data_IF_460152843141
#
_entry.id   IF_460152843141
#
_cell.length_a   1.000
_cell.length_b   1.000
_cell.length_c   1.000
_cell.angle_alpha   90.00
_cell.angle_beta   90.00
_cell.angle_gamma   90.00
#
_symmetry.space_group_name_H-M   'P 1'
#
loop_
_entity.id
_entity.type
_entity.pdbx_description
1 polymer ?
#
# COMPACT_ATOMS: atom_id res chain seq x y z
N UNK A 1 12.71 18.20 -9.74
CA UNK A 1 12.56 17.85 -8.89
C UNK A 1 12.35 16.53 -7.52
N UNK A 2 11.00 16.26 -8.51
CA UNK A 2 10.69 14.92 -7.82
C UNK A 2 11.04 13.27 -8.40
N UNK A 3 11.91 13.68 -8.93
CA UNK A 3 12.58 12.43 -9.48
C UNK A 3 13.95 12.01 -8.48
N UNK A 4 15.16 13.21 -7.77
CA UNK A 4 15.48 13.22 -7.10
C UNK A 4 14.86 12.79 -5.50
N UNK A 5 13.63 13.10 -5.28
CA UNK A 5 13.44 13.13 -3.94
C UNK A 5 12.65 11.78 -3.54
N UNK A 6 12.27 11.34 -5.05
CA UNK A 6 11.54 9.26 -5.05
C UNK A 6 13.21 8.57 -5.08
N UNK A 7 14.27 8.88 -5.72
CA UNK A 7 15.64 8.18 -5.32
C UNK A 7 16.19 8.30 -4.04
N UNK A 8 16.34 9.73 -3.42
CA UNK A 8 16.73 10.14 -2.13
C UNK A 8 16.15 8.78 -1.15
N UNK A 9 14.79 8.89 -1.12
CA UNK A 9 13.83 8.48 -0.50
C UNK A 9 13.77 7.11 -0.25
N UNK A 10 14.03 6.47 -1.48
CA UNK A 10 14.48 4.95 -1.69
C UNK A 10 15.86 4.50 -1.23
N UNK A 11 16.56 5.13 -1.50
CA UNK A 11 17.85 5.28 -0.59
C UNK A 11 18.61 5.08 0.58
N UNK A 12 17.69 6.03 1.10
CA UNK A 12 17.44 6.23 2.32
C UNK A 12 16.42 5.67 3.50
N UNK A 13 14.94 4.77 2.66
CA UNK A 13 14.17 4.00 2.93
C UNK A 13 13.44 5.04 3.94
N UNK A 14 13.24 6.27 3.59
CA UNK A 14 12.36 7.26 3.58
C UNK A 14 11.16 7.21 2.98
N UNK A 15 9.58 7.45 3.83
CA UNK A 15 8.52 7.81 2.86
C UNK A 15 8.60 9.02 2.10
N UNK A 16 7.79 8.73 0.95
CA UNK A 16 7.77 9.78 0.01
C UNK A 16 6.77 9.55 -1.12
N UNK A 17 5.56 10.67 -0.84
CA UNK A 17 4.64 11.04 -1.92
C UNK A 17 5.05 12.17 -2.86
N UNK A 18 5.75 11.45 -4.14
CA UNK A 18 5.26 12.29 -5.11
C UNK A 18 4.45 12.70 -6.23
N UNK A 19 4.97 13.53 -7.17
CA UNK A 19 4.04 13.81 -8.37
C UNK A 19 4.71 14.06 -9.46
N UNK A 20 4.66 13.30 -10.61
CA UNK A 20 5.22 13.60 -12.07
C UNK A 20 6.35 13.10 -11.74
N UNK A 21 7.23 12.68 -10.95
CA UNK A 21 8.62 11.65 -11.30
C UNK A 21 8.94 10.70 -12.10
N UNK A 22 9.35 11.01 -13.42
CA UNK A 22 10.44 9.73 -13.79
C UNK A 22 10.67 8.50 -13.22
N UNK A 23 10.50 7.35 -13.45
CA UNK A 23 10.95 6.34 -12.88
C UNK A 23 12.63 6.55 -12.42
N UNK A 24 13.36 6.02 -11.04
CA UNK A 24 14.29 6.23 -10.91
C UNK A 24 15.21 4.59 -10.87
N UNK A 25 14.48 3.42 -11.52
CA UNK A 25 14.90 2.28 -11.44
C UNK A 25 16.36 2.29 -11.62
N UNK A 26 16.68 2.84 -13.31
CA UNK A 26 17.98 2.85 -13.72
C UNK A 26 19.12 3.32 -12.07
N UNK A 27 19.00 3.81 -11.60
CA UNK A 27 19.79 4.47 -10.83
C UNK A 27 19.72 4.23 -9.18
N UNK A 28 19.00 3.43 -8.68
CA UNK A 28 18.86 2.69 -7.67
C UNK A 28 19.64 1.79 -7.58
N UNK A 29 20.42 1.55 -6.50
CA UNK A 29 20.87 0.05 -5.46
C UNK A 29 20.07 -0.75 -5.71
N UNK A 30 20.23 -1.89 -5.76
CA UNK A 30 19.76 -3.47 -5.57
C UNK A 30 19.13 -3.32 -4.42
N UNK A 31 19.96 -2.85 -2.90
CA UNK A 31 19.00 -2.63 -1.84
C UNK A 31 17.79 -1.64 -1.59
N UNK A 32 18.05 -0.78 -2.18
CA UNK A 32 16.99 0.38 -2.28
C UNK A 32 15.36 -0.35 -3.60
N UNK A 33 15.72 -1.07 -4.32
CA UNK A 33 14.83 -2.01 -4.77
C UNK A 33 14.29 -2.20 -4.01
N UNK A 34 15.20 -3.78 -3.42
CA UNK A 34 14.32 -4.54 -2.52
C UNK A 34 13.50 -3.83 -1.49
N UNK A 35 14.02 -2.94 -0.83
CA UNK A 35 13.45 -2.11 0.27
C UNK A 35 11.38 -1.55 -0.59
N UNK A 36 12.02 -1.21 -1.62
CA UNK A 36 10.55 -0.73 -2.28
C UNK A 36 9.89 -1.86 -2.37
N UNK A 37 9.83 -2.93 -2.41
CA UNK A 37 9.57 -4.56 -3.04
C UNK A 37 8.72 -4.39 -2.04
N UNK A 38 9.60 -4.77 -0.71
CA UNK A 38 8.81 -5.24 0.63
C UNK A 38 8.39 -4.33 1.38
N UNK A 39 8.37 -3.05 1.22
CA UNK A 39 7.54 -1.86 1.86
C UNK A 39 6.19 -1.13 0.89
N UNK A 40 5.64 -1.84 0.48
CA UNK A 40 4.71 -1.26 -0.38
C UNK A 40 3.52 0.08 0.21
N UNK A 41 3.42 0.95 -0.33
CA UNK A 41 2.97 2.30 0.37
C UNK A 41 3.83 3.20 0.68
N UNK A 42 5.21 2.57 0.77
CA UNK A 42 6.32 4.13 1.59
C UNK A 42 6.85 5.01 0.68
N UNK A 43 6.64 4.70 -0.91
CA UNK A 43 6.97 5.48 -2.17
C UNK A 43 5.83 5.50 -2.81
N UNK A 44 5.05 6.60 -3.05
CA UNK A 44 3.68 6.59 -4.07
C UNK A 44 4.43 7.76 -5.06
N UNK A 45 4.37 8.05 -6.09
CA UNK A 45 4.09 8.63 -7.14
C UNK A 45 2.86 8.95 -8.31
N UNK A 46 2.09 9.87 -7.73
CA UNK A 46 0.89 10.34 -8.07
C UNK A 46 1.33 10.36 -10.27
N UNK A 47 1.48 10.22 -11.19
CA UNK A 47 1.51 10.65 -12.58
C UNK A 47 0.47 11.07 -13.03
N UNK A 48 0.12 12.12 -13.96
CA UNK A 48 -1.00 12.54 -14.76
C UNK A 48 -0.13 11.82 -15.90
N UNK A 49 -1.75 10.89 -16.59
CA UNK A 49 -1.77 10.38 -17.74
C UNK A 49 -1.02 11.13 -18.77
N UNK A 50 -1.28 12.52 -19.17
CA UNK A 50 -0.69 13.07 -19.59
C UNK A 50 0.18 13.71 -19.96
N UNK A 51 1.00 13.97 -18.59
CA UNK A 51 2.01 14.07 -18.66
C UNK A 51 3.51 13.08 -18.94
N UNK A 52 3.75 13.37 -20.31
CA UNK A 52 5.43 12.89 -20.87
C UNK A 52 6.42 13.01 -20.26
N UNK A 53 6.43 13.41 -19.47
CA UNK A 53 7.98 14.03 -18.85
C UNK A 53 7.66 12.84 -17.45
N UNK A 54 6.33 12.48 -17.00
CA UNK A 54 6.92 12.14 -15.54
C UNK A 54 6.49 10.33 -16.12
N UNK A 55 5.73 10.73 -16.97
CA UNK A 55 5.83 8.88 -17.94
C UNK A 55 6.83 8.58 -18.40
N UNK A 56 7.78 9.17 -18.76
CA UNK A 56 9.35 8.57 -19.17
C UNK A 56 10.14 7.58 -18.32
N UNK A 57 10.35 6.21 -18.84
CA UNK A 57 10.78 5.47 -18.63
C UNK A 57 10.52 4.36 -17.75
N UNK A 58 8.92 4.30 -17.93
CA UNK A 58 8.09 3.25 -17.22
C UNK A 58 8.29 3.30 -15.67
N UNK A 59 7.75 2.09 -15.05
CA UNK A 59 7.44 1.90 -13.51
C UNK A 59 8.21 0.83 -13.06
N UNK A 60 9.44 0.73 -13.44
CA UNK A 60 10.04 -0.86 -13.03
C UNK A 60 10.02 -0.91 -11.18
N UNK A 61 9.74 0.25 -10.72
CA UNK A 61 9.69 -0.26 -8.91
C UNK A 61 8.04 -0.30 -8.75
N UNK A 62 7.42 -0.29 -9.58
CA UNK A 62 5.66 -0.06 -9.87
C UNK A 62 5.21 0.74 -8.44
N UNK A 63 5.67 1.58 -8.25
CA UNK A 63 5.70 3.22 -6.87
C UNK A 63 4.62 4.22 -7.67
N UNK A 64 4.43 4.10 -9.15
CA UNK A 64 3.57 4.98 -9.93
C UNK A 64 1.90 4.56 -9.36
N UNK A 65 1.37 5.88 -9.26
CA UNK A 65 -0.11 5.59 -9.27
C UNK A 65 -0.26 6.89 -10.49
N UNK A 66 -0.72 6.13 -12.07
CA UNK A 66 -1.38 6.80 -13.02
C UNK A 66 -2.97 7.42 -12.61
N UNK A 67 -2.88 8.72 -12.85
CA UNK A 67 -4.47 9.19 -12.89
C UNK A 67 -4.97 10.48 -14.21
N UNK A 68 -5.83 9.99 -13.98
CA UNK A 68 -6.57 11.07 -15.33
C UNK A 68 -7.02 11.97 -15.13
N UNK A 69 -6.74 12.89 -14.67
CA UNK A 69 -7.02 14.87 -14.46
C UNK A 69 -8.05 15.48 -15.46
N UNK A 70 -8.91 16.10 -15.24
CA UNK A 70 -9.29 16.99 -16.01
C UNK A 70 -8.86 17.31 -17.28
N UNK A 71 -8.78 16.95 -18.49
CA UNK A 71 -7.69 18.05 -19.28
C UNK A 71 -8.73 19.24 -19.92
N UNK A 72 -7.67 20.46 -19.87
CA UNK A 72 -8.27 21.27 -20.64
C UNK A 72 -8.22 21.58 -21.95
N UNK A 73 -8.98 22.57 -23.03
CA UNK A 73 -8.57 22.54 -24.34
C UNK A 73 -7.40 22.63 -24.97
N UNK A 74 -6.36 22.66 -24.10
CA UNK A 74 -4.72 22.89 -24.84
C UNK A 74 -3.99 21.81 -24.37
N UNK A 75 -3.58 21.43 -25.40
CA UNK A 75 -2.74 20.24 -25.21
C UNK A 75 -1.50 20.16 -25.47
N UNK A 76 -0.88 20.88 -24.62
CA UNK A 76 1.01 21.02 -24.56
C UNK A 76 0.98 20.20 -23.17
N UNK A 77 1.84 19.11 -23.58
CA UNK A 77 1.96 17.94 -22.44
C UNK A 77 3.10 18.45 -21.62
N UNK A 78 3.82 19.27 -21.50
CA UNK A 78 4.55 20.23 -20.59
C UNK A 78 3.70 20.62 -19.50
N UNK A 79 2.54 20.88 -20.09
CA UNK A 79 1.34 21.77 -19.03
C UNK A 79 0.96 20.58 -18.46
N UNK A 80 0.97 19.22 -18.06
CA UNK A 80 0.39 18.29 -17.51
C UNK A 80 1.28 17.70 -16.08
N UNK A 81 2.60 18.45 -16.33
CA UNK A 81 3.99 18.29 -15.92
C UNK A 81 3.67 18.98 -14.49
N UNK A 82 2.87 20.40 -14.32
CA UNK A 82 2.70 20.92 -13.18
C UNK A 82 2.32 20.51 -11.87
N UNK A 83 2.58 21.04 -10.91
CA UNK A 83 2.38 20.63 -9.34
C UNK A 83 0.97 21.40 -9.08
N UNK A 84 0.74 22.51 -9.73
CA UNK A 84 -0.65 23.04 -9.80
C UNK A 84 -1.86 21.97 -10.45
N UNK A 85 -1.81 20.98 -11.10
CA UNK A 85 -3.21 20.13 -11.38
C UNK A 85 -3.63 19.40 -10.48
N UNK A 86 -2.71 19.24 -9.63
CA UNK A 86 -3.16 18.34 -8.20
C UNK A 86 -4.31 19.31 -7.41
N UNK A 87 -5.23 18.41 -6.87
CA UNK A 87 -5.58 19.18 -5.97
C UNK A 87 -6.28 18.02 -4.91
N UNK A 88 -6.00 18.41 -3.74
CA UNK A 88 -6.36 17.84 -1.97
C UNK A 88 -7.51 17.92 -1.55
N UNK A 89 -7.92 17.23 -0.62
CA UNK A 89 -8.68 17.12 0.12
C UNK A 89 -8.01 18.04 1.61
N UNK A 90 -9.12 18.50 2.61
CA UNK A 90 -8.70 19.12 3.79
C UNK A 90 -7.54 18.38 4.41
N UNK A 91 -7.92 16.78 4.46
CA UNK A 91 -7.08 15.80 5.02
C UNK A 91 -5.62 16.39 4.19
N UNK A 92 -5.68 16.54 2.87
CA UNK A 92 -4.05 16.53 2.32
C UNK A 92 -3.76 15.39 1.32
N UNK A 93 -4.90 14.44 1.31
CA UNK A 93 -5.22 13.30 0.49
C UNK A 93 -5.31 13.83 -1.28
N UNK A 94 -4.96 13.44 -2.11
CA UNK A 94 -5.13 13.51 -3.17
C UNK A 94 -6.22 13.26 -3.72
N UNK A 95 -7.15 14.35 -4.47
CA UNK A 95 -8.58 13.66 -4.95
C UNK A 95 -8.34 13.44 -6.55
N UNK A 96 -8.68 11.93 -6.56
CA UNK A 96 -8.54 11.63 -7.64
C UNK A 96 -10.23 11.78 -8.62
N UNK A 97 -10.04 12.15 -9.87
CA UNK A 97 -11.62 12.51 -10.49
C UNK A 97 -12.25 10.88 -10.60
N UNK A 98 -13.62 10.40 -10.17
CA UNK A 98 -14.45 9.18 -10.20
C UNK A 98 -14.36 9.08 -11.34
N UNK A 99 -13.96 8.52 -12.76
CA UNK A 99 -14.33 8.14 -13.82
C UNK A 99 -13.46 6.77 -14.40
N UNK A 100 -14.16 6.18 -14.91
CA UNK A 100 -13.92 5.09 -15.21
C UNK A 100 -12.50 4.47 -15.39
N UNK A 101 -11.42 5.48 -16.27
CA UNK A 101 -9.99 5.39 -16.28
C UNK A 101 -9.38 5.26 -15.00
N UNK A 102 -9.81 6.01 -13.62
CA UNK A 102 -9.41 6.51 -12.67
C UNK A 102 -10.17 4.89 -11.60
N UNK A 103 -10.49 4.10 -11.80
CA UNK A 103 -11.20 2.93 -10.80
C UNK A 103 -9.56 2.00 -10.44
N UNK A 104 -8.79 2.14 -11.24
CA UNK A 104 -7.24 1.05 -10.06
C UNK A 104 -6.63 2.51 -10.02
N UNK A 105 -6.57 3.54 -10.31
CA UNK A 105 -5.86 4.66 -9.19
C UNK A 105 -6.50 4.65 -7.68
N UNK A 106 -7.88 4.79 -7.94
CA UNK A 106 -8.59 4.99 -6.71
C UNK A 106 -8.09 3.78 -5.98
N UNK A 107 -8.38 2.40 -6.15
CA UNK A 107 -7.83 1.26 -5.18
C UNK A 107 -6.79 1.49 -5.22
N UNK A 108 -5.66 1.72 -5.96
CA UNK A 108 -4.74 2.08 -5.60
C UNK A 108 -4.20 2.78 -4.41
N UNK A 109 -4.60 3.90 -4.75
CA UNK A 109 -4.57 5.38 -3.50
C UNK A 109 -4.95 4.25 -2.34
N UNK A 110 -5.94 4.06 -2.18
CA UNK A 110 -6.56 3.75 -0.87
C UNK A 110 -5.59 2.35 -0.38
N UNK A 111 -5.06 1.39 -1.06
CA UNK A 111 -4.22 0.23 -0.56
C UNK A 111 -2.82 1.54 -0.07
N UNK A 112 -2.58 2.11 -0.66
CA UNK A 112 -0.67 2.94 -0.29
C UNK A 112 -1.34 3.56 0.90
N UNK A 113 -2.00 4.26 1.34
CA UNK A 113 -2.48 5.02 2.73
C UNK A 113 -3.22 3.58 3.86
N UNK A 114 -3.54 2.72 3.61
CA UNK A 114 -3.39 1.29 4.30
C UNK A 114 -2.62 0.88 4.67
N UNK A 115 -1.78 0.52 3.74
CA UNK A 115 -0.43 0.35 3.71
C UNK A 115 0.77 0.80 4.80
N UNK A 116 0.50 2.24 4.53
CA UNK A 116 1.30 3.16 5.27
C UNK A 116 0.70 3.17 6.65
N UNK A 117 -0.39 3.32 7.02
CA UNK A 117 -0.83 2.94 8.33
C UNK A 117 -0.22 1.91 8.81
N UNK A 118 -0.73 0.69 8.35
CA UNK A 118 -0.35 -0.49 8.63
C UNK A 118 1.72 -0.61 9.42
N UNK A 119 2.32 0.46 8.24
CA UNK A 119 4.04 0.45 8.92
C UNK A 119 4.39 1.04 9.70
N UNK A 120 3.22 2.33 9.59
CA UNK A 120 3.57 3.08 11.44
C UNK A 120 3.27 2.35 12.40
N UNK A 121 1.88 1.60 12.24
CA UNK A 121 1.44 0.66 13.58
C UNK A 121 2.74 -0.23 13.86
N UNK A 122 3.06 -1.07 12.43
CA UNK A 122 4.31 -2.19 12.95
C UNK A 122 5.23 -1.40 13.30
N UNK A 123 5.54 -0.24 13.01
CA UNK A 123 6.70 0.67 13.52
C UNK A 123 6.89 1.01 15.02
N UNK A 124 5.54 1.41 15.32
CA UNK A 124 5.16 1.51 16.71
C UNK A 124 5.67 0.34 17.79
N UNK A 125 5.09 -1.04 17.22
CA UNK A 125 5.31 -1.63 17.87
C UNK A 125 6.38 -2.48 18.10
N UNK A 126 7.08 -2.41 17.08
CA UNK A 126 8.74 -2.67 17.08
C UNK A 126 9.88 -2.08 17.73
N UNK A 127 9.41 -0.07 18.27
CA UNK A 127 9.82 0.57 19.33
C UNK A 127 9.12 0.24 20.75
N UNK A 128 8.12 -0.83 20.99
CA UNK A 128 8.07 -1.30 21.65
C UNK A 128 8.64 -2.07 22.10
N UNK A 129 9.13 -3.11 21.32
CA UNK A 129 9.50 -4.39 21.41
C UNK A 129 10.75 -4.56 21.74
N UNK A 130 11.50 -3.26 21.01
CA UNK A 130 13.27 -2.93 21.49
C UNK A 130 13.10 -2.30 22.99
N UNK A 131 12.69 -1.68 23.33
CA UNK A 131 12.06 -1.03 24.71
C UNK A 131 12.08 -1.84 25.72
N UNK A 132 11.19 -2.78 25.57
CA UNK A 132 11.07 -4.39 26.34
C UNK A 132 12.51 -4.97 26.39
N UNK A 133 12.81 -5.20 25.17
CA UNK A 133 14.20 -6.30 25.51
C UNK A 133 15.47 -5.55 26.13
N UNK A 134 15.61 -3.91 25.95
CA UNK A 134 16.72 -3.04 26.42
C UNK A 134 16.34 -2.92 28.16
N UNK A 135 14.89 -3.42 28.69
CA UNK A 135 15.05 -3.19 29.88
C UNK A 135 15.24 -4.40 30.91
N UNK A 136 15.64 -5.62 29.98
CA UNK A 136 16.07 -6.84 30.86
C UNK A 136 17.37 -6.38 31.34
N UNK A 137 18.27 -5.74 31.20
CA UNK A 137 19.72 -5.23 31.44
C UNK A 137 19.92 -4.53 32.86
N UNK A 138 19.18 -4.35 33.50
CA UNK A 138 19.18 -3.73 34.66
C UNK A 138 18.57 -2.34 34.85
N UNK A 139 17.44 -2.06 36.25
CA UNK A 139 16.56 -0.93 36.24
C UNK A 139 17.28 -0.05 36.64
N UNK A 140 16.70 1.62 35.86
CA UNK A 140 17.14 2.88 36.89
C UNK A 140 15.57 3.02 37.31
N UNK A 141 15.79 3.79 38.01
CA UNK A 141 14.21 4.08 39.13
C UNK A 141 13.88 4.68 38.33
N UNK A 142 13.69 5.57 36.98
CA UNK A 142 12.90 6.35 36.13
C UNK A 142 11.88 5.34 35.47
N UNK A 143 12.38 4.12 35.41
CA UNK A 143 11.26 3.07 34.36
C UNK A 143 10.07 2.52 35.29
N UNK A 144 10.16 3.02 36.54
CA UNK A 144 8.82 2.49 36.75
C UNK A 144 7.45 3.23 37.25
N UNK A 145 7.59 4.08 36.35
CA UNK A 145 6.23 4.94 35.93
C UNK A 145 5.44 4.84 34.52
N UNK A 146 6.52 3.93 33.54
CA UNK A 146 5.51 3.97 32.45
C UNK A 146 5.03 2.45 32.53
N UNK A 147 5.31 1.46 33.72
CA UNK A 147 5.26 -0.19 33.79
C UNK A 147 4.17 -0.20 34.49
N UNK A 148 2.77 0.22 33.92
CA UNK A 148 1.48 -0.53 34.84
C UNK A 148 1.40 -1.80 33.32
N UNK A 149 1.90 -2.96 33.40
CA UNK A 149 2.03 -3.90 32.67
C UNK A 149 0.54 -3.93 31.76
N UNK A 150 -0.89 -3.84 32.42
CA UNK A 150 -1.97 -3.25 32.32
C UNK A 150 -1.71 -2.66 30.80
N UNK A 151 -1.08 -1.20 31.05
CA UNK A 151 -1.04 -0.11 29.72
C UNK A 151 -0.79 -0.85 28.50
N UNK A 152 0.21 -1.20 28.92
CA UNK A 152 1.46 -1.68 27.67
C UNK A 152 0.52 -3.09 27.28
N UNK A 153 0.34 -4.04 27.82
CA UNK A 153 -0.74 -4.73 27.10
C UNK A 153 -2.23 -4.30 26.10
N UNK A 154 -2.72 -3.13 27.07
CA UNK A 154 -4.27 -2.32 26.23
C UNK A 154 -3.36 -1.77 24.79
N UNK A 155 -2.48 -1.17 24.88
CA UNK A 155 -1.50 -0.27 23.68
C UNK A 155 -1.46 -1.66 22.90
N UNK A 156 -0.82 -2.58 22.96
CA UNK A 156 -0.47 -4.21 21.98
C UNK A 156 -1.46 -4.33 21.52
N UNK A 157 -2.98 -4.80 22.33
CA UNK A 157 -3.66 -5.24 21.95
C UNK A 157 -4.78 -4.06 21.16
N UNK A 158 -5.00 -2.62 21.30
CA UNK A 158 -5.28 -2.12 20.71
C UNK A 158 -4.92 -1.74 19.05
N UNK A 159 -3.50 -2.09 19.09
CA UNK A 159 -2.74 -1.53 17.97
C UNK A 159 -2.54 -3.26 17.33
N UNK A 160 -3.09 -4.78 17.88
CA UNK A 160 -3.70 -5.53 17.13
C UNK A 160 -5.06 -5.58 16.55
N UNK A 161 -6.15 -5.12 17.64
CA UNK A 161 -7.03 -4.80 16.94
C UNK A 161 -7.17 -3.66 15.83
N UNK A 162 -6.44 -2.88 15.68
CA UNK A 162 -7.02 -1.90 14.44
C UNK A 162 -5.89 -1.96 13.76
N UNK A 163 -5.20 -3.06 13.77
CA UNK A 163 -4.10 -4.05 12.59
C UNK A 163 -5.12 -4.80 11.57
N UNK A 164 -5.79 -5.54 12.67
CA UNK A 164 -6.58 -6.73 11.65
C UNK A 164 -8.18 -6.04 11.02
N UNK A 165 -8.50 -4.42 11.58
CA UNK A 165 -9.35 -3.98 10.47
C UNK A 165 -8.58 -3.66 9.41
N UNK A 166 -7.41 -2.70 9.91
CA UNK A 166 -6.50 -2.14 8.67
C UNK A 166 -6.33 -2.96 7.33
N UNK A 167 -6.12 -4.47 7.91
CA UNK A 167 -5.60 -5.84 7.06
C UNK A 167 -6.70 -6.61 6.20
N UNK A 168 -8.21 -6.36 6.88
CA UNK A 168 -9.40 -6.67 6.26
C UNK A 168 -9.92 -5.71 5.46
N UNK A 169 -9.36 -4.91 5.70
CA UNK A 169 -10.02 -3.09 4.45
C UNK A 169 -9.19 -3.47 3.25
N UNK A 170 -7.95 -3.86 3.46
CA UNK A 170 -7.17 -3.87 2.11
C UNK A 170 -7.30 -5.39 1.55
N UNK A 171 -7.82 -6.41 1.73
CA UNK A 171 -8.38 -7.25 1.06
C UNK A 171 -9.54 -7.50 0.41
N UNK A 172 -10.36 -6.48 1.74
CA UNK A 172 -11.85 -6.34 0.61
C UNK A 172 -11.51 -5.47 -0.57
N UNK A 173 -10.89 -4.59 -0.39
CA UNK A 173 -10.57 -3.59 -1.35
C UNK A 173 -9.74 -4.44 -2.79
N UNK A 174 -9.04 -5.48 -2.09
CA UNK A 174 -8.61 -6.24 -3.91
C UNK A 174 -9.97 -7.71 -4.52
N UNK A 175 -10.63 -7.94 -2.97
CA UNK A 175 -11.52 -8.55 -3.34
C UNK A 175 -12.99 -8.32 -4.49
N UNK A 176 -12.74 -6.61 -4.11
CA UNK A 176 -14.05 -5.79 -4.89
C UNK A 176 -13.09 -5.67 -6.20
N UNK A 177 -12.59 -5.31 -5.82
CA UNK A 177 -11.44 -4.75 -7.46
C UNK A 177 -11.18 -6.12 -8.13
N UNK A 178 -11.26 -7.44 -8.21
CA UNK A 178 -11.62 -8.75 -8.52
C UNK A 178 -13.59 -8.90 -9.32
N UNK A 179 -14.01 -8.54 -8.37
CA UNK A 179 -15.36 -8.75 -8.59
C UNK A 179 -15.71 -7.76 -9.47
N UNK A 180 -14.97 -6.37 -9.52
CA UNK A 180 -15.10 -5.36 -10.78
C UNK A 180 -14.90 -5.75 -11.97
N UNK A 181 -13.69 -6.15 -11.93
CA UNK A 181 -12.87 -6.81 -12.94
C UNK A 181 -13.46 -8.01 -13.98
N UNK A 182 -14.37 -9.16 -12.80
CA UNK A 182 -15.31 -10.08 -13.92
C UNK A 182 -16.51 -9.03 -14.20
N UNK A 183 -17.33 -7.72 -13.50
CA UNK A 183 -18.27 -7.62 -13.51
C UNK A 183 -18.10 -6.57 -14.85
N UNK A 184 -16.84 -6.25 -15.22
CA UNK A 184 -16.47 -5.03 -16.48
C UNK A 184 -16.29 -6.13 -17.55
N UNK A 185 -16.22 -7.12 -17.76
CA UNK A 185 -15.71 -8.09 -19.04
C UNK A 185 -17.35 -8.58 -19.03
N UNK A 186 -18.19 -9.33 -17.98
CA UNK A 186 -19.30 -9.69 -18.18
C UNK A 186 -20.62 -8.44 -18.92
N UNK A 187 -20.24 -7.32 -18.44
CA UNK A 187 -20.86 -6.01 -18.83
C UNK A 187 -20.06 -5.54 -20.52
N UNK A 188 -18.83 -6.38 -20.77
CA UNK A 188 -18.61 -5.75 -22.21
C UNK A 188 -18.92 -6.94 -23.12
N UNK A 189 -18.95 -7.99 -22.51
CA UNK A 189 -19.24 -9.50 -23.41
C UNK A 189 -20.87 -9.00 -23.95
N UNK A 190 -21.53 -8.53 -22.80
CA UNK A 190 -23.31 -7.99 -22.80
C UNK A 190 -23.60 -7.18 -24.07
N UNK A 191 -22.86 -6.01 -24.01
CA UNK A 191 -22.56 -5.08 -24.85
C UNK A 191 -22.10 -5.77 -26.68
N UNK A 192 -21.32 -5.93 -26.40
CA UNK A 192 -20.61 -6.72 -27.57
C UNK A 192 -22.02 -7.75 -28.47
N UNK A 193 -22.56 -8.70 -27.50
CA UNK A 193 -23.01 -9.19 -27.73
C UNK A 193 -24.07 -8.53 -28.79
N UNK A 194 -24.41 -7.55 -28.37
CA UNK A 194 -25.90 -6.55 -28.63
C UNK A 194 -25.48 -6.07 -29.58
N UNK A 195 -24.42 -5.46 -29.90
CA UNK A 195 -24.12 -5.01 -30.93
C UNK A 195 -23.52 -5.52 -32.32
N UNK A 196 -23.18 -6.86 -32.06
CA UNK A 196 -23.16 -7.95 -32.82
C UNK A 196 -23.81 -8.85 -33.06
N UNK A 197 -25.33 -8.44 -33.34
CA UNK A 197 -26.22 -9.42 -33.17
C UNK A 197 -26.39 -10.80 -34.21
N UNK A 198 -25.55 -9.99 -35.26
CA UNK A 198 -25.80 -11.34 -36.22
C UNK A 198 -23.96 -12.25 -36.29
N UNK A 199 -23.07 -11.76 -35.37
CA UNK A 199 -21.75 -12.35 -35.16
C UNK A 199 -22.48 -13.59 -34.42
N UNK A 200 -21.41 -14.47 -34.65
CA UNK A 200 -21.26 -16.08 -33.30
C UNK A 200 -20.03 -15.61 -32.29
N UNK A 201 -20.13 -16.15 -30.99
CA UNK A 201 -19.44 -15.99 -30.07
C UNK A 201 -17.80 -16.00 -29.83
N UNK A 202 -17.61 -16.45 -30.92
CA UNK A 202 -15.76 -16.56 -31.50
C UNK A 202 -15.42 -15.45 -32.53
N UNK A 203 -16.37 -14.77 -33.17
CA UNK A 203 -16.02 -13.56 -33.78
C UNK A 203 -16.67 -12.13 -33.13
N UNK A 204 -17.27 -12.73 -31.90
CA UNK A 204 -17.02 -10.91 -31.02
C UNK A 204 -15.76 -11.31 -30.30
N UNK A 205 -15.72 -12.75 -29.54
CA UNK A 205 -14.53 -12.69 -29.21
C UNK A 205 -12.98 -12.33 -29.88
N UNK A 206 -13.09 -12.49 -30.94
CA UNK A 206 -11.87 -12.24 -31.91
C UNK A 206 -11.96 -10.56 -31.91
N UNK A 207 -12.75 -10.27 -32.37
CA UNK A 207 -12.72 -8.74 -32.77
C UNK A 207 -12.41 -7.74 -31.31
N UNK A 208 -13.33 -8.48 -30.23
CA UNK A 208 -12.56 -7.91 -28.81
C UNK A 208 -11.64 -8.23 -28.57
N UNK A 209 -10.99 -9.42 -28.92
CA UNK A 209 -8.88 -9.76 -28.81
C UNK A 209 -8.63 -8.52 -29.66
N UNK A 210 -8.79 -8.29 -31.00
CA UNK A 210 -8.33 -7.21 -31.97
C UNK A 210 -8.18 -5.64 -31.43
N UNK A 211 -8.85 -5.48 -30.11
CA UNK A 211 -8.56 -4.21 -29.33
C UNK A 211 -7.72 -4.47 -28.01
N UNK A 212 -7.34 -5.44 -27.99
CA UNK A 212 -6.86 -6.20 -26.83
C UNK A 212 -8.02 -5.87 -25.55
N UNK A 213 -9.00 -6.16 -25.80
CA UNK A 213 -9.93 -6.85 -24.60
C UNK A 213 -10.37 -7.80 -24.32
N UNK A 214 -8.98 -8.87 -23.65
CA UNK A 214 -9.04 -10.20 -23.38
C UNK A 214 -9.77 -10.53 -22.35
N UNK A 215 -10.44 -11.50 -21.79
CA UNK A 215 -10.81 -11.76 -20.51
C UNK A 215 -9.07 -12.00 -19.88
N UNK A 216 -8.20 -12.70 -20.26
CA UNK A 216 -6.81 -12.69 -19.87
C UNK A 216 -6.66 -11.56 -19.62
N UNK A 217 -6.63 -10.10 -19.91
CA UNK A 217 -6.17 -9.20 -19.76
C UNK A 217 -7.06 -7.79 -18.78
N UNK A 218 -8.31 -8.26 -18.83
CA UNK A 218 -9.16 -7.73 -17.79
C UNK A 218 -9.61 -8.07 -16.74
N UNK A 219 -9.64 -9.83 -16.35
CA UNK A 219 -10.31 -10.27 -14.94
C UNK A 219 -8.94 -10.84 -14.54
N UNK A 220 -7.69 -12.08 -15.91
CA UNK A 220 -7.30 -13.42 -15.22
C UNK A 220 -6.19 -12.03 -14.80
N UNK A 221 -5.27 -11.45 -15.12
CA UNK A 221 -3.98 -11.13 -15.08
C UNK A 221 -4.07 -10.27 -13.84
N UNK A 222 -5.20 -9.05 -13.91
CA UNK A 222 -5.70 -8.19 -12.92
C UNK A 222 -5.59 -9.38 -11.36
N UNK A 223 -6.97 -10.14 -11.74
CA UNK A 223 -7.34 -10.90 -10.14
C UNK A 223 -5.98 -11.93 -9.95
N UNK A 224 -5.05 -12.35 -10.52
CA UNK A 224 -3.39 -12.85 -10.48
C UNK A 224 -3.03 -12.09 -9.20
N UNK A 225 -3.06 -10.53 -9.66
CA UNK A 225 -2.29 -9.55 -8.94
C UNK A 225 -2.86 -9.15 -7.83
N UNK A 226 -4.31 -9.17 -7.99
CA UNK A 226 -4.78 -8.59 -6.79
C UNK A 226 -4.88 -9.72 -5.35
N UNK A 227 -4.99 -10.93 -6.39
CA UNK A 227 -4.45 -12.82 -5.25
C UNK A 227 -3.11 -12.75 -4.50
N UNK A 228 -1.82 -11.97 -5.47
CA UNK A 228 -0.57 -12.15 -4.71
C UNK A 228 -0.55 -10.82 -3.61
N UNK A 229 -1.15 -9.93 -3.97
CA UNK A 229 -0.83 -9.25 -2.77
C UNK A 229 -1.79 -9.03 -1.55
N UNK A 230 -2.67 -10.07 -1.63
CA UNK A 230 -3.52 -10.40 -0.74
C UNK A 230 -2.94 -11.39 0.34
N UNK A 231 -2.20 -12.34 -0.75
CA UNK A 231 -1.23 -13.36 -0.27
C UNK A 231 -0.14 -12.54 0.83
N UNK A 232 0.44 -11.37 0.08
CA UNK A 232 1.76 -10.29 0.66
C UNK A 232 0.86 -9.61 2.17
N UNK A 233 -0.57 -9.31 1.93
CA UNK A 233 -0.99 -8.74 3.07
C UNK A 233 -1.47 -9.88 4.36
N UNK A 234 -1.72 -11.17 4.24
CA UNK A 234 -1.56 -12.05 4.61
C UNK A 234 -0.45 -12.41 5.79
N UNK A 235 0.45 -12.41 4.36
CA UNK A 235 1.63 -13.04 5.61
C UNK A 235 2.49 -11.85 6.09
N UNK A 236 2.00 -10.81 6.10
CA UNK A 236 2.44 -9.95 7.01
C UNK A 236 1.60 -9.55 8.45
N UNK A 237 0.58 -9.82 7.84
CA UNK A 237 -0.61 -10.47 8.80
C UNK A 237 -0.13 -11.18 10.24
N UNK A 238 0.45 -12.35 9.58
CA UNK A 238 0.99 -13.22 10.62
C UNK A 238 2.14 -13.30 11.25
N UNK A 239 3.11 -11.92 10.52
CA UNK A 239 4.11 -11.68 11.01
C UNK A 239 4.06 -10.51 12.03
N UNK A 240 3.15 -9.62 12.14
CA UNK A 240 2.77 -8.69 12.99
C UNK A 240 1.89 -9.59 14.70
N UNK A 241 1.12 -10.79 14.00
CA UNK A 241 0.55 -11.35 15.10
C UNK A 241 1.32 -11.65 15.97
N UNK A 242 2.61 -13.16 15.42
CA UNK A 242 3.52 -13.33 16.06
C UNK A 242 4.60 -12.11 16.81
N UNK A 243 4.84 -11.31 16.53
CA UNK A 243 5.82 -9.84 17.17
C UNK A 243 4.86 -9.09 17.73
N UNK A 244 3.57 -9.49 18.37
CA UNK A 244 2.28 -8.84 19.21
C UNK A 244 2.83 -9.94 20.47
N UNK A 245 2.55 -11.31 20.00
CA UNK A 245 2.92 -12.54 21.65
C UNK A 245 4.29 -12.49 21.74
N UNK A 246 5.01 -11.82 21.17
CA UNK A 246 6.31 -11.94 21.42
C UNK A 246 6.89 -10.76 22.79
N UNK A 247 6.28 -9.49 22.29
CA UNK A 247 5.68 -8.72 22.96
C UNK A 247 5.35 -9.18 24.25
N UNK A 248 4.10 -9.34 24.34
CA UNK A 248 3.32 -10.15 25.40
C UNK A 248 3.77 -10.69 26.16
N UNK A 249 4.61 -11.59 25.50
CA UNK A 249 5.53 -12.57 26.17
C UNK A 249 6.70 -12.50 27.23
N UNK A 250 7.61 -11.22 26.20
CA UNK A 250 8.35 -10.15 27.23
C UNK A 250 7.74 -9.92 28.75
N UNK A 251 6.64 -9.08 28.23
CA UNK A 251 6.04 -8.52 29.78
C UNK A 251 6.25 -9.45 30.72
N UNK A 252 5.50 -10.38 30.07
CA UNK A 252 5.24 -11.74 31.11
C UNK A 252 6.47 -12.26 32.02
N UNK A 253 7.50 -12.44 31.40
CA UNK A 253 8.67 -12.83 31.87
C UNK A 253 9.39 -11.59 32.80
N UNK A 254 9.37 -10.34 32.07
CA UNK A 254 9.53 -9.46 33.50
C UNK A 254 8.73 -9.33 34.60
N UNK A 255 7.47 -9.56 34.41
CA UNK A 255 6.59 -9.26 35.75
C UNK A 255 6.92 -10.39 36.50
N UNK A 256 7.64 -11.66 35.98
CA UNK A 256 7.94 -12.50 36.68
C UNK A 256 8.88 -12.36 37.75
N UNK A 257 10.00 -11.67 36.89
CA UNK A 257 11.27 -11.48 37.22
C UNK A 257 11.41 -10.33 38.43
N UNK A 258 10.74 -9.43 38.38
CA UNK A 258 10.59 -8.89 39.33
C UNK A 258 10.04 -9.11 41.03
N UNK A 259 8.13 -9.70 40.71
CA UNK A 259 7.75 -10.62 41.65
C UNK A 259 9.14 -11.23 42.22
N UNK A 260 10.21 -12.10 41.82
CA UNK A 260 11.23 -13.01 42.33
C UNK A 260 11.88 -11.82 43.36
N UNK A 261 12.64 -10.70 42.08
CA UNK A 261 13.73 -10.11 43.20
C UNK A 261 13.08 -9.49 44.03
N UNK A 262 11.00 -9.10 44.42
CA UNK A 262 10.88 -8.22 45.57
C UNK A 262 10.99 -9.27 47.01
N UNK A 263 10.63 -10.76 45.96
CA UNK A 263 10.86 -11.30 47.17
C UNK A 263 12.11 -11.95 47.81
N UNK A 264 12.99 -11.53 47.09
CA UNK A 264 14.71 -12.22 47.77
C UNK A 264 14.80 -10.75 48.48
N UNK A 265 14.27 -9.52 48.69
CA UNK A 265 14.88 -8.34 48.95
C UNK A 265 13.41 -8.30 50.22
N UNK A 266 12.65 -9.14 50.86
CA UNK A 266 11.45 -9.05 51.82
C UNK A 266 12.12 -9.86 52.89
#
# INVERSE_FOLDING_TARGET
MNFLALTVSAENQWRNVGFNGPDPSNILSEKAKKWVEENPGMLTNYRNRADLIGNFGGDDISVAITVSMEMGTHLNPVDYHQLSNWTFDKEGKLKIPNNDYNQKAILQQAERYLMMEYTAKLSGLLALHKKFQMSGRGISSNEQIYLDDSHALAIIETAVAEFKISTALVIKIYQDGMADAEKIWNETLQEARKCGDLLTESEILDELECVGCTEKRLVIEPCKDYQNKINKVKKMGDSFDCLAADIKNSIEALKQKDRDLALQLA
#
